data_IF_993939257194
#
_entry.id   IF_993939257194
#
_cell.length_a   1.000
_cell.length_b   1.000
_cell.length_c   1.000
_cell.angle_alpha   90.00
_cell.angle_beta   90.00
_cell.angle_gamma   90.00
#
_symmetry.space_group_name_H-M   'P 1'
#
loop_
_entity.id
_entity.type
_entity.pdbx_description
1 polymer ?
#
# COMPACT_ATOMS: atom_id res chain seq x y z
N UNK A 1 -7.35 2.71 -34.23
CA UNK A 1 -6.16 2.26 -33.59
C UNK A 1 -5.93 2.26 -32.06
N UNK A 2 -5.99 1.66 -31.15
CA UNK A 2 -6.09 1.27 -29.84
C UNK A 2 -4.67 2.00 -28.80
N UNK A 3 -5.10 3.23 -28.53
CA UNK A 3 -3.39 3.45 -27.89
C UNK A 3 -3.21 2.88 -26.51
N UNK A 4 -2.57 1.93 -26.55
CA UNK A 4 -2.20 1.21 -25.24
C UNK A 4 -1.73 2.55 -24.50
N UNK A 5 -2.13 3.02 -23.23
CA UNK A 5 -1.48 4.26 -22.40
C UNK A 5 -0.22 3.23 -21.82
N UNK A 6 0.99 3.74 -22.20
CA UNK A 6 2.14 2.73 -21.39
C UNK A 6 1.61 3.00 -19.55
N UNK A 7 1.81 2.12 -19.03
CA UNK A 7 1.32 2.71 -17.57
C UNK A 7 2.23 2.24 -16.89
N UNK A 8 2.50 3.44 -16.69
CA UNK A 8 3.79 4.44 -16.28
C UNK A 8 4.37 3.67 -14.45
N UNK A 9 4.44 2.27 -15.09
CA UNK A 9 5.86 1.92 -13.56
C UNK A 9 7.07 2.70 -13.83
N UNK A 10 6.77 3.73 -12.42
CA UNK A 10 8.16 4.21 -12.46
C UNK A 10 9.17 2.96 -11.82
N UNK A 11 10.82 2.84 -12.49
CA UNK A 11 11.35 1.58 -12.01
C UNK A 11 11.30 1.40 -10.70
N UNK A 12 11.20 2.26 -9.76
CA UNK A 12 11.21 1.92 -8.16
C UNK A 12 10.17 2.72 -7.76
N UNK A 13 9.59 1.91 -6.86
CA UNK A 13 8.28 2.46 -6.16
C UNK A 13 8.77 3.21 -5.05
N UNK A 14 8.91 4.70 -4.91
CA UNK A 14 8.93 4.98 -3.30
C UNK A 14 7.56 5.76 -3.02
N UNK A 15 7.10 4.82 -1.95
CA UNK A 15 6.10 5.23 -0.71
C UNK A 15 6.21 6.55 -0.11
N UNK A 16 4.77 7.65 -0.48
CA UNK A 16 5.03 8.78 0.41
C UNK A 16 5.15 8.49 1.98
N UNK A 17 5.44 9.34 2.90
CA UNK A 17 5.15 9.73 4.33
C UNK A 17 4.07 9.18 4.53
N UNK A 18 2.88 9.44 4.13
CA UNK A 18 1.60 9.04 4.52
C UNK A 18 1.57 7.76 4.26
N UNK A 19 1.91 7.12 2.84
CA UNK A 19 1.80 5.71 2.41
C UNK A 19 2.52 4.73 3.56
N UNK A 20 3.44 5.48 4.18
CA UNK A 20 4.44 4.75 5.43
C UNK A 20 4.05 4.42 6.50
N UNK A 21 3.24 6.01 6.99
CA UNK A 21 2.27 5.51 8.46
C UNK A 21 1.83 4.62 8.22
N UNK A 22 0.73 4.80 6.96
CA UNK A 22 -0.47 3.51 6.70
C UNK A 22 -0.12 1.83 7.06
N UNK A 23 1.22 1.75 6.18
CA UNK A 23 1.77 0.68 7.00
C UNK A 23 2.32 0.27 8.15
N UNK A 24 2.41 1.38 8.71
CA UNK A 24 2.81 1.42 9.94
C UNK A 24 1.67 0.63 10.83
N UNK A 25 0.61 1.52 10.84
CA UNK A 25 -0.81 1.53 11.82
C UNK A 25 -1.07 -0.25 11.49
N UNK A 26 -1.04 -0.37 9.87
CA UNK A 26 -1.42 -2.14 9.59
C UNK A 26 -0.28 -2.92 10.28
N UNK A 27 0.88 -2.51 10.20
CA UNK A 27 1.98 -3.79 11.53
C UNK A 27 1.59 -3.28 12.48
N UNK A 28 1.46 -2.43 12.96
CA UNK A 28 0.72 -2.40 14.94
C UNK A 28 -0.33 -3.08 14.89
N UNK A 29 -1.30 -4.11 13.69
CA UNK A 29 -2.71 -4.88 14.17
C UNK A 29 -3.25 -3.82 14.05
N UNK A 30 -3.89 -2.97 13.18
CA UNK A 30 -5.16 -1.92 13.42
C UNK A 30 -5.23 -2.07 11.64
N UNK A 31 -6.20 -2.83 12.04
CA UNK A 31 -6.87 -3.49 10.75
C UNK A 31 -7.75 -2.26 9.99
N UNK A 32 -7.22 -1.96 8.90
CA UNK A 32 -7.98 -0.83 7.97
C UNK A 32 -9.00 -1.14 7.26
N UNK A 33 -10.36 -0.56 7.68
CA UNK A 33 -11.53 -1.38 6.57
C UNK A 33 -11.29 -0.44 5.36
N UNK A 34 -11.98 -0.36 3.95
CA UNK A 34 -11.60 -0.13 2.73
C UNK A 34 -12.33 1.18 2.96
N UNK A 35 -13.44 1.71 3.74
CA UNK A 35 -13.80 2.90 3.79
C UNK A 35 -13.07 3.85 4.41
N UNK A 36 -12.22 3.31 5.39
CA UNK A 36 -10.95 4.32 6.08
C UNK A 36 -10.03 3.92 5.69
N UNK A 37 -9.49 3.16 4.69
CA UNK A 37 -8.33 3.43 3.56
C UNK A 37 -8.41 4.68 2.90
N UNK A 38 -10.16 4.89 2.45
CA UNK A 38 -9.74 5.77 1.45
C UNK A 38 -10.12 7.17 2.21
N UNK A 39 -10.45 7.18 3.63
CA UNK A 39 -9.95 8.87 4.24
C UNK A 39 -8.42 8.37 4.43
N UNK A 40 -7.58 7.75 4.55
CA UNK A 40 -6.48 7.12 5.08
C UNK A 40 -5.37 7.59 3.66
N UNK A 41 -5.99 8.18 2.57
CA UNK A 41 -5.05 8.09 1.19
C UNK A 41 -4.72 6.99 1.07
N UNK A 42 -5.36 5.46 1.16
CA UNK A 42 -4.41 4.37 1.01
C UNK A 42 -4.51 4.32 -0.40
N UNK A 43 -3.24 4.61 -1.01
CA UNK A 43 -2.93 4.61 -2.30
C UNK A 43 -2.98 3.46 -3.32
N UNK A 44 -4.32 3.23 -3.91
CA UNK A 44 -4.30 1.71 -4.95
C UNK A 44 -2.97 1.12 -5.44
N UNK A 45 -1.95 2.36 -5.32
CA UNK A 45 -0.52 2.00 -5.35
C UNK A 45 -0.06 0.88 -4.54
N UNK A 46 -0.05 1.13 -3.19
CA UNK A 46 0.13 -0.08 -2.18
C UNK A 46 -0.19 -1.18 -2.67
N UNK A 47 -1.48 -1.47 -3.09
CA UNK A 47 -2.03 -2.60 -3.40
C UNK A 47 -1.51 -3.33 -4.93
N UNK A 48 -1.23 -2.57 -5.85
CA UNK A 48 -0.10 -2.62 -7.41
C UNK A 48 1.13 -3.39 -7.06
N UNK A 49 1.94 -2.17 -6.27
CA UNK A 49 2.99 -2.94 -4.90
C UNK A 49 3.17 -4.52 -4.85
N UNK A 50 2.10 -4.79 -4.01
CA UNK A 50 1.69 -5.90 -3.05
C UNK A 50 1.94 -5.92 -2.09
N UNK A 51 2.40 -4.42 -1.67
CA UNK A 51 2.85 -3.97 0.03
C UNK A 51 1.70 -4.14 0.89
N UNK A 52 0.51 -4.06 0.44
CA UNK A 52 -1.04 -4.58 1.01
C UNK A 52 -1.52 -5.60 0.40
N UNK A 53 -2.35 -6.57 1.08
CA UNK A 53 -3.79 -7.14 0.93
C UNK A 53 -4.90 -6.65 1.03
N UNK A 54 -5.74 -7.27 0.57
CA UNK A 54 -6.99 -7.41 0.84
C UNK A 54 -7.68 -8.34 1.19
N UNK A 55 -8.35 -8.56 2.34
CA UNK A 55 -9.01 -9.89 2.80
C UNK A 55 -10.57 -9.81 2.16
N UNK A 56 -10.80 -10.71 1.63
CA UNK A 56 -12.52 -11.33 0.88
C UNK A 56 -13.77 -10.48 2.01
N UNK A 57 -13.50 -10.13 3.74
CA UNK A 57 -14.08 -8.97 4.57
C UNK A 57 -13.98 -7.38 4.14
N UNK A 58 -12.95 -7.42 3.08
CA UNK A 58 -13.00 -5.73 2.45
C UNK A 58 -11.87 -5.69 3.79
N UNK A 59 -10.93 -5.47 4.47
CA UNK A 59 -10.09 -5.34 5.36
C UNK A 59 -8.60 -5.50 4.53
N UNK A 60 -7.77 -4.36 4.90
CA UNK A 60 -6.46 -3.93 4.30
C UNK A 60 -5.76 -4.73 5.51
N UNK A 61 -4.91 -5.69 5.30
CA UNK A 61 -3.71 -6.12 5.75
C UNK A 61 -2.21 -6.02 4.91
N UNK A 62 -1.09 -6.00 5.93
CA UNK A 62 0.47 -5.55 5.43
C UNK A 62 0.68 -6.95 4.90
N UNK A 63 1.53 -7.08 3.81
CA UNK A 63 2.16 -8.12 3.61
C UNK A 63 3.69 -8.18 3.65
N UNK A 64 4.39 -9.38 3.54
CA UNK A 64 5.52 -9.26 3.95
C UNK A 64 6.75 -7.98 3.36
N UNK A 65 6.30 -7.96 1.99
CA UNK A 65 7.15 -6.73 0.98
C UNK A 65 6.72 -5.44 2.01
N UNK A 66 5.09 -4.97 2.50
CA UNK A 66 5.18 -4.37 3.04
C UNK A 66 6.02 -3.76 4.14
N UNK A 67 6.25 -4.84 5.45
CA UNK A 67 7.01 -5.14 6.89
C UNK A 67 8.52 -4.63 6.09
N UNK A 68 8.80 -5.61 4.90
CA UNK A 68 10.15 -5.00 4.50
C UNK A 68 10.60 -3.59 4.08
N UNK A 69 9.31 -2.88 3.71
CA UNK A 69 9.72 -1.67 3.18
C UNK A 69 9.40 -0.31 4.20
N UNK A 70 8.83 -0.93 5.49
CA UNK A 70 8.80 -0.13 6.79
C UNK A 70 10.02 -0.45 7.48
N UNK A 71 10.79 -1.51 7.61
CA UNK A 71 11.93 -1.58 8.32
C UNK A 71 12.95 -1.33 7.63
N UNK A 72 13.43 -0.94 6.14
CA UNK A 72 14.14 -0.22 5.70
C UNK A 72 13.79 1.28 5.61
N UNK A 73 13.12 1.83 5.93
CA UNK A 73 13.00 2.98 6.15
C UNK A 73 12.69 3.39 7.42
N UNK A 74 13.15 2.97 8.24
CA UNK A 74 12.93 3.20 10.00
C UNK A 74 14.98 2.94 10.60
N UNK A 75 15.64 2.49 9.63
CA UNK A 75 17.19 2.58 9.66
C UNK A 75 17.62 3.34 8.91
#
# INVERSE_FOLDING_TARGET
MATAQPLYHAPTFEPTVDEIATLKQLEMGQAISVPDALKHHLSGRLLDWAYIGKTPGGEFHITDLGRQLIKRQNN
#
